data_IF_513274245489
#
_entry.id   IF_513274245489
#
_cell.length_a   1.000
_cell.length_b   1.000
_cell.length_c   1.000
_cell.angle_alpha   90.00
_cell.angle_beta   90.00
_cell.angle_gamma   90.00
#
_symmetry.space_group_name_H-M   'P 1'
#
loop_
_entity.id
_entity.type
_entity.pdbx_description
1 polymer ?
#
# COMPACT_ATOMS: atom_id res chain seq x y z
N UNK A 1 -4.90 3.05 86.81
CA UNK A 1 -5.50 4.11 85.85
C UNK A 1 -4.71 5.01 85.39
N UNK A 2 -4.93 4.72 84.04
CA UNK A 2 -3.55 5.54 83.16
C UNK A 2 -2.47 5.62 83.04
N UNK A 3 -1.69 4.62 82.07
CA UNK A 3 -0.42 4.48 81.27
C UNK A 3 -0.52 5.16 80.24
N UNK A 4 0.09 6.41 80.13
CA UNK A 4 0.10 7.38 78.86
C UNK A 4 1.73 6.84 78.26
N UNK A 5 2.15 6.51 77.16
CA UNK A 5 3.04 5.86 76.37
C UNK A 5 3.13 6.77 75.31
N UNK A 6 4.38 7.40 75.27
CA UNK A 6 5.05 7.93 74.37
C UNK A 6 5.12 6.89 72.77
N UNK A 7 5.21 7.75 71.63
CA UNK A 7 5.77 7.13 70.61
C UNK A 7 5.70 7.85 69.52
N UNK A 8 6.59 8.69 69.11
CA UNK A 8 6.41 9.24 68.13
C UNK A 8 7.82 8.26 67.04
N UNK A 9 7.24 8.27 65.77
CA UNK A 9 7.62 7.79 64.70
C UNK A 9 7.50 8.00 62.99
N UNK A 10 8.62 8.82 62.10
CA UNK A 10 7.79 9.12 60.91
C UNK A 10 7.88 8.43 60.26
N UNK A 11 7.25 8.61 59.12
CA UNK A 11 7.42 8.48 57.75
C UNK A 11 7.42 7.12 57.04
N UNK A 12 6.41 6.66 56.45
CA UNK A 12 6.73 5.31 55.58
C UNK A 12 6.29 5.69 54.43
N UNK A 13 7.53 6.01 53.12
CA UNK A 13 7.05 6.56 51.65
C UNK A 13 5.97 5.90 51.30
N UNK A 14 5.24 6.66 50.17
CA UNK A 14 4.51 6.92 49.54
C UNK A 14 5.75 5.76 47.96
N UNK A 15 5.04 4.62 48.02
CA UNK A 15 5.49 3.93 46.57
C UNK A 15 4.40 4.85 45.63
N UNK A 16 4.99 5.87 45.22
CA UNK A 16 4.18 5.94 43.80
C UNK A 16 5.15 4.66 42.79
N UNK A 17 3.92 4.02 42.75
CA UNK A 17 4.49 3.43 41.65
C UNK A 17 4.51 4.14 40.25
N UNK A 18 5.87 5.00 39.84
CA UNK A 18 6.20 4.90 38.56
C UNK A 18 5.52 3.90 37.21
N UNK A 19 4.20 4.14 37.00
CA UNK A 19 3.76 3.57 36.00
C UNK A 19 4.08 4.11 34.52
N UNK A 20 5.17 3.49 34.84
CA UNK A 20 6.20 3.56 33.29
C UNK A 20 5.08 3.58 32.41
N UNK A 21 4.85 4.40 31.52
CA UNK A 21 3.83 4.84 30.23
C UNK A 21 5.00 3.85 29.29
N UNK A 22 4.88 2.28 29.40
CA UNK A 22 5.43 1.82 28.76
C UNK A 22 3.74 1.68 27.84
N UNK A 23 3.76 2.87 26.69
CA UNK A 23 3.37 2.68 25.83
C UNK A 23 3.04 1.84 24.64
N UNK A 24 1.94 0.75 25.28
CA UNK A 24 1.79 -0.42 23.94
C UNK A 24 1.94 0.34 22.93
N UNK A 25 3.11 0.32 21.88
CA UNK A 25 2.88 1.46 20.62
C UNK A 25 2.39 0.10 20.11
N UNK A 26 1.38 -0.19 19.64
CA UNK A 26 0.39 -1.12 18.74
C UNK A 26 1.24 -0.96 17.44
N UNK A 27 2.03 0.46 16.72
CA UNK A 27 2.04 0.68 15.81
C UNK A 27 3.21 0.84 15.39
N UNK A 28 4.13 0.68 16.96
CA UNK A 28 5.65 0.90 16.63
C UNK A 28 6.10 -0.12 15.42
N UNK A 29 7.32 0.71 15.07
CA UNK A 29 8.27 -0.12 14.12
C UNK A 29 9.66 -0.28 14.76
N UNK A 30 10.71 -1.50 14.35
CA UNK A 30 11.79 -1.57 14.67
C UNK A 30 13.06 -1.28 13.60
N UNK A 31 13.98 -1.27 13.94
CA UNK A 31 15.15 -1.13 12.68
C UNK A 31 15.71 -2.79 12.10
N UNK A 32 15.35 -2.79 10.82
CA UNK A 32 15.52 -3.45 10.47
C UNK A 32 14.40 -4.53 10.25
N UNK A 33 13.42 -4.14 10.71
CA UNK A 33 12.19 -4.79 10.02
C UNK A 33 11.75 -5.02 8.88
N UNK A 34 11.26 -6.19 8.86
CA UNK A 34 10.54 -7.13 7.40
C UNK A 34 9.90 -8.26 7.71
N UNK A 35 8.57 -7.71 6.70
CA UNK A 35 7.52 -8.18 6.82
C UNK A 35 6.82 -8.43 5.49
N UNK A 36 6.74 -9.56 5.00
CA UNK A 36 6.45 -10.65 4.03
C UNK A 36 5.36 -11.17 4.41
N UNK A 37 3.66 -11.21 4.11
CA UNK A 37 2.72 -12.16 4.52
C UNK A 37 2.09 -12.05 3.45
N UNK A 38 1.07 -13.32 3.49
CA UNK A 38 0.17 -13.52 2.17
C UNK A 38 -1.26 -13.70 3.08
N UNK A 39 -1.97 -12.78 3.00
CA UNK A 39 -3.20 -13.68 4.41
C UNK A 39 -4.62 -12.95 3.53
N UNK A 40 -5.54 -13.12 4.37
CA UNK A 40 -6.80 -12.75 3.75
C UNK A 40 -7.00 -11.46 3.85
N UNK A 41 -7.62 -10.99 3.03
CA UNK A 41 -9.04 -9.68 3.27
C UNK A 41 -10.26 -9.50 4.23
N UNK A 42 -9.35 -9.37 5.38
CA UNK A 42 -11.15 -9.05 6.54
C UNK A 42 -11.82 -7.48 6.09
N UNK A 43 -12.53 -7.49 7.11
CA UNK A 43 -13.24 -6.60 7.27
C UNK A 43 -12.58 -5.09 7.18
N UNK A 44 -11.51 -5.08 8.12
CA UNK A 44 -10.88 -3.56 8.37
C UNK A 44 -10.10 -3.24 7.25
N UNK A 45 -9.22 -4.49 6.62
CA UNK A 45 -8.50 -4.27 4.89
C UNK A 45 -9.69 -3.85 3.92
N UNK A 46 -10.61 -4.13 3.94
CA UNK A 46 -12.27 -4.40 2.98
C UNK A 46 -11.88 -2.56 2.99
N UNK A 47 -12.73 -2.05 4.62
CA UNK A 47 -12.81 -0.60 4.76
C UNK A 47 -11.74 0.30 4.36
N UNK A 48 -10.32 0.18 4.42
CA UNK A 48 -9.13 0.85 4.10
C UNK A 48 -8.92 0.83 2.36
N UNK A 49 -9.27 -0.47 1.72
CA UNK A 49 -9.31 -0.29 0.20
C UNK A 49 -10.27 0.57 -0.31
N UNK A 50 -11.40 0.48 0.94
CA UNK A 50 -12.77 1.27 -0.35
C UNK A 50 -12.68 3.01 -0.06
N UNK A 51 -11.30 3.38 0.64
CA UNK A 51 -10.78 5.06 1.38
C UNK A 51 -10.21 5.32 -0.12
N UNK A 52 -9.46 4.31 -0.40
CA UNK A 52 -8.24 4.65 -1.73
C UNK A 52 -9.04 5.73 -2.98
N UNK A 53 -8.22 6.17 -3.11
CA UNK A 53 -8.48 7.50 -4.35
C UNK A 53 -7.72 7.26 -5.43
N UNK A 54 -7.55 6.98 -6.50
CA UNK A 54 -6.38 7.00 -7.41
C UNK A 54 -6.33 8.36 -8.23
N UNK A 55 -5.35 9.39 -8.37
CA UNK A 55 -5.32 10.42 -8.86
C UNK A 55 -5.82 10.18 -10.66
N UNK A 56 -5.92 11.13 -11.38
CA UNK A 56 -6.37 10.93 -12.57
C UNK A 56 -5.69 10.49 -14.15
N UNK A 57 -4.12 10.77 -13.33
CA UNK A 57 -3.90 10.61 -14.38
C UNK A 57 -2.45 9.12 -13.86
N UNK A 58 -1.93 8.91 -14.57
CA UNK A 58 -0.76 7.57 -14.85
C UNK A 58 0.39 7.71 -16.21
N UNK A 59 1.23 7.35 -15.42
CA UNK A 59 2.60 7.18 -17.06
C UNK A 59 2.72 5.63 -16.86
N UNK A 60 2.67 5.57 -18.11
CA UNK A 60 3.06 4.14 -18.85
C UNK A 60 4.76 4.09 -18.89
N UNK A 61 4.80 2.72 -17.97
CA UNK A 61 6.27 2.57 -18.10
C UNK A 61 7.12 2.38 -19.32
N UNK A 62 8.23 3.44 -19.46
CA UNK A 62 8.92 2.95 -20.36
C UNK A 62 10.46 2.61 -20.02
N UNK A 63 10.92 1.72 -21.03
CA UNK A 63 12.64 1.59 -20.70
C UNK A 63 13.33 1.86 -22.17
N UNK A 64 14.35 1.34 -21.86
CA UNK A 64 15.44 2.01 -23.31
C UNK A 64 14.73 0.89 -24.43
N UNK A 65 14.24 -0.08 -24.24
CA UNK A 65 12.98 -0.50 -25.39
C UNK A 65 11.80 -0.18 -25.80
N UNK A 66 11.67 0.80 -25.47
CA UNK A 66 10.29 1.75 -25.83
C UNK A 66 10.08 1.69 -27.56
N UNK A 67 8.73 1.61 -28.30
CA UNK A 67 7.98 1.14 -27.56
C UNK A 67 7.37 0.35 -27.57
N UNK A 68 8.91 -0.60 -28.22
CA UNK A 68 8.56 -2.82 -28.60
C UNK A 68 8.87 -3.41 -27.26
N UNK A 69 8.88 -2.90 -26.07
CA UNK A 69 8.93 -3.16 -24.77
C UNK A 69 7.74 -3.48 -24.46
N UNK A 70 6.34 -2.56 -24.59
CA UNK A 70 5.12 -2.69 -24.30
C UNK A 70 4.26 -3.64 -25.17
N UNK A 71 3.71 -4.54 -24.51
CA UNK A 71 3.30 -5.51 -25.35
C UNK A 71 1.96 -5.44 -25.21
N UNK A 72 0.70 -5.62 -25.84
CA UNK A 72 -0.69 -5.52 -25.81
C UNK A 72 -1.45 -4.05 -25.87
N UNK A 73 -0.43 -2.97 -26.04
CA UNK A 73 -1.60 -1.92 -26.01
C UNK A 73 -1.27 -1.20 -27.68
N UNK A 74 -2.09 -0.38 -28.25
CA UNK A 74 -1.68 -0.46 -29.74
C UNK A 74 -1.35 1.34 -29.67
N UNK A 75 -0.48 1.41 -30.38
CA UNK A 75 0.35 2.59 -30.39
C UNK A 75 0.56 3.44 -29.08
N UNK A 76 1.59 2.60 -27.98
CA UNK A 76 2.22 2.81 -26.81
C UNK A 76 2.35 4.33 -27.05
N UNK A 77 2.30 5.58 -26.13
CA UNK A 77 2.67 6.82 -25.96
C UNK A 77 3.50 6.59 -24.86
N UNK A 78 4.45 7.87 -24.19
CA UNK A 78 5.07 8.15 -23.14
C UNK A 78 4.57 9.36 -22.37
N UNK A 79 3.21 9.92 -23.39
CA UNK A 79 2.72 11.05 -22.23
C UNK A 79 1.57 10.88 -20.84
N UNK A 80 0.79 11.10 -20.38
CA UNK A 80 0.20 10.88 -19.48
C UNK A 80 -1.29 10.16 -19.92
N UNK A 81 -1.40 9.29 -19.30
CA UNK A 81 -2.84 8.14 -19.63
C UNK A 81 -3.74 8.70 -18.65
N UNK A 82 -5.06 9.48 -18.64
CA UNK A 82 -5.64 9.57 -17.95
C UNK A 82 -6.53 8.87 -17.52
N UNK A 83 -6.71 8.79 -16.36
CA UNK A 83 -7.46 7.37 -15.34
C UNK A 83 -8.52 7.40 -14.69
N UNK A 84 -9.23 6.47 -14.52
CA UNK A 84 -10.50 6.58 -13.88
C UNK A 84 -10.35 4.94 -13.25
N UNK A 85 -10.17 4.92 -11.52
CA UNK A 85 -9.91 3.21 -11.15
C UNK A 85 -10.70 3.67 -9.96
N UNK A 86 -10.92 2.43 -9.64
CA UNK A 86 -11.39 2.00 -8.07
C UNK A 86 -11.76 0.69 -7.48
N UNK A 87 -11.61 0.26 -6.26
CA UNK A 87 -10.96 -1.11 -5.23
C UNK A 87 -12.78 -1.52 -4.89
N UNK A 88 -13.14 -2.12 -5.49
CA UNK A 88 -14.63 -2.75 -4.74
C UNK A 88 -14.58 -4.00 -4.84
N UNK A 89 -15.66 -4.52 -4.91
CA UNK A 89 -15.51 -6.30 -5.53
C UNK A 89 -14.95 -7.00 -6.53
N UNK A 90 -14.41 -5.46 -7.34
CA UNK A 90 -14.47 -5.65 -8.66
C UNK A 90 -13.12 -4.24 -8.47
N UNK A 91 -11.87 -4.52 -8.68
CA UNK A 91 -11.11 -4.14 -9.22
C UNK A 91 -10.65 -3.60 -10.28
N UNK A 92 -10.90 -1.63 -11.15
CA UNK A 92 -11.19 -1.84 -12.28
C UNK A 92 -10.31 -0.25 -12.38
N UNK A 93 -9.81 -0.27 -13.70
CA UNK A 93 -9.10 0.76 -14.56
C UNK A 93 -9.77 1.05 -15.75
N UNK A 94 -9.82 2.55 -15.91
CA UNK A 94 -10.60 2.74 -17.44
C UNK A 94 -8.69 3.96 -17.85
N UNK A 95 -8.29 3.54 -18.84
CA UNK A 95 -7.21 4.53 -19.50
C UNK A 95 -7.36 5.46 -20.85
N UNK A 96 -7.54 6.46 -20.42
CA UNK A 96 -7.47 6.59 -21.77
C UNK A 96 -6.05 7.79 -22.40
N UNK A 97 -5.72 6.87 -23.51
CA UNK A 97 -4.50 7.88 -24.29
C UNK A 97 -4.46 8.88 -24.80
N UNK A 98 -3.48 9.41 -25.16
CA UNK A 98 -3.41 11.05 -26.12
C UNK A 98 -4.33 11.13 -26.86
N UNK A 99 -4.78 9.68 -27.63
CA UNK A 99 -5.04 10.52 -28.72
C UNK A 99 -6.75 9.97 -28.18
N UNK A 100 -7.37 10.15 -26.95
CA UNK A 100 -8.44 9.74 -26.47
C UNK A 100 -9.19 8.36 -26.59
N UNK A 101 -8.41 7.71 -27.17
CA UNK A 101 -8.88 5.62 -27.07
C UNK A 101 -9.05 5.44 -25.38
N UNK A 102 -9.39 4.81 -25.44
CA UNK A 102 -10.17 4.27 -24.07
C UNK A 102 -9.69 2.47 -24.00
N UNK A 103 -8.78 1.80 -22.88
CA UNK A 103 -8.63 0.85 -22.47
C UNK A 103 -9.28 0.25 -21.17
N UNK A 104 -10.24 -0.99 -20.71
CA UNK A 104 -10.40 -1.02 -19.34
C UNK A 104 -9.55 -2.47 -19.44
N UNK A 105 -9.72 -2.20 -18.08
CA UNK A 105 -8.54 -3.37 -17.11
C UNK A 105 -9.82 -3.90 -16.34
N UNK A 106 -10.07 -4.94 -15.72
CA UNK A 106 -10.57 -5.29 -14.72
C UNK A 106 -10.54 -6.41 -14.28
N UNK A 107 -10.50 -7.14 -12.91
CA UNK A 107 -10.52 -8.03 -12.27
C UNK A 107 -11.45 -8.47 -11.38
N UNK A 108 -11.77 -9.77 -10.71
CA UNK A 108 -12.23 -9.51 -9.23
C UNK A 108 -11.08 -9.03 -8.17
N UNK A 109 -11.22 -8.66 -7.01
CA UNK A 109 -10.99 -8.49 -5.84
C UNK A 109 -10.69 -9.45 -5.33
N UNK A 110 -9.18 -10.48 -4.97
CA UNK A 110 -8.59 -11.26 -4.54
C UNK A 110 -9.31 -11.88 -2.85
N UNK A 111 -9.56 -12.39 -2.68
CA UNK A 111 -9.45 -13.12 -1.14
C UNK A 111 -8.63 -13.22 -0.47
N UNK A 112 -7.24 -12.98 -0.96
CA UNK A 112 -6.19 -13.18 -0.39
C UNK A 112 -5.23 -11.79 -1.05
N UNK A 113 -4.32 -11.35 -0.48
CA UNK A 113 -3.48 -10.35 -0.07
C UNK A 113 -2.06 -10.46 0.22
N UNK A 114 -1.16 -9.97 -0.86
CA UNK A 114 0.36 -9.93 -0.69
C UNK A 114 0.45 -8.60 -0.24
N UNK A 115 1.35 -8.74 1.25
CA UNK A 115 2.24 -7.59 2.02
C UNK A 115 3.30 -8.01 2.30
N UNK A 116 3.96 -6.18 2.07
CA UNK A 116 5.45 -6.12 2.18
C UNK A 116 5.80 -4.99 3.14
N UNK A 117 6.54 -5.25 3.61
CA UNK A 117 6.72 -3.88 5.00
C UNK A 117 8.47 -3.94 5.36
N UNK A 118 9.07 -3.18 4.64
CA UNK A 118 10.21 -3.07 5.17
C UNK A 118 10.77 -1.71 5.70
N UNK A 119 12.05 -1.36 6.78
CA UNK A 119 12.68 -0.41 6.87
C UNK A 119 13.75 -0.16 5.83
N UNK A 120 13.62 0.71 5.20
CA UNK A 120 14.47 0.77 4.18
C UNK A 120 15.86 1.21 4.25
N UNK A 121 15.90 1.78 5.63
CA UNK A 121 17.47 1.81 6.59
C UNK A 121 17.84 3.47 5.26
N UNK A 122 17.20 3.87 5.50
CA UNK A 122 17.09 5.52 4.58
C UNK A 122 17.30 6.52 5.33
N UNK A 123 17.30 6.42 6.44
CA UNK A 123 17.68 7.71 8.00
C UNK A 123 18.74 7.74 8.04
N UNK A 124 19.90 8.28 8.12
CA UNK A 124 20.99 8.61 8.64
C UNK A 124 21.05 9.41 10.32
N UNK A 125 20.75 8.43 10.90
CA UNK A 125 20.61 9.38 12.39
C UNK A 125 20.36 8.53 13.77
N UNK A 126 19.81 9.55 14.89
CA UNK A 126 18.97 8.14 15.51
C UNK A 126 17.88 7.75 14.79
N UNK A 127 16.87 6.30 15.84
CA UNK A 127 16.23 5.99 14.98
C UNK A 127 14.56 6.90 15.73
N UNK A 128 13.51 6.99 15.70
CA UNK A 128 12.80 7.92 16.17
C UNK A 128 12.30 6.75 17.22
N UNK A 129 11.30 7.61 18.63
CA UNK A 129 11.02 7.05 19.88
C UNK A 129 9.82 5.94 19.11
N UNK A 130 9.24 6.33 18.03
CA UNK A 130 7.83 5.10 17.78
C UNK A 130 8.85 4.23 16.08
N UNK A 131 10.03 4.38 16.42
CA UNK A 131 10.46 3.40 15.19
C UNK A 131 10.86 4.20 13.66
N UNK A 132 11.13 3.45 12.60
CA UNK A 132 11.71 4.10 11.23
C UNK A 132 10.14 3.87 10.78
N UNK A 133 9.97 4.71 9.69
CA UNK A 133 9.06 4.75 8.95
C UNK A 133 9.24 3.07 7.52
N UNK A 134 8.44 2.29 7.44
CA UNK A 134 8.49 0.96 6.78
C UNK A 134 8.31 1.67 5.49
N UNK A 135 8.69 0.73 4.18
CA UNK A 135 7.90 1.51 2.91
C UNK A 135 7.09 0.00 3.26
N UNK A 136 5.90 0.29 2.32
CA UNK A 136 4.92 -0.72 2.52
C UNK A 136 4.01 -1.16 1.12
N UNK A 137 3.78 -2.19 1.04
CA UNK A 137 2.98 -2.74 -0.38
C UNK A 137 1.74 -3.46 0.09
N UNK A 138 0.85 -3.28 -0.75
CA UNK A 138 -0.52 -4.35 -1.16
C UNK A 138 -0.78 -4.82 -2.16
N UNK A 139 -0.34 -5.87 -2.55
CA UNK A 139 -0.12 -6.70 -3.59
C UNK A 139 -1.68 -7.47 -4.15
N UNK A 140 -2.48 -7.05 -4.87
CA UNK A 140 -3.57 -7.66 -5.65
C UNK A 140 -3.71 -8.27 -6.53
N UNK A 141 -3.27 -9.52 -6.83
CA UNK A 141 -2.86 -10.14 -8.35
C UNK A 141 -4.09 -11.24 -8.09
N UNK A 142 -4.35 -10.91 -9.84
CA UNK A 142 -5.88 -11.99 -10.05
C UNK A 142 -5.78 -12.05 -11.83
N UNK A 143 -6.24 -13.27 -12.33
CA UNK A 143 -6.38 -12.77 -13.97
C UNK A 143 -7.20 -11.84 -13.88
N UNK A 144 -7.21 -11.32 -15.13
CA UNK A 144 -7.44 -9.53 -15.40
C UNK A 144 -8.43 -10.17 -16.89
N UNK A 145 -9.32 -8.59 -17.25
CA UNK A 145 -9.61 -8.72 -18.94
C UNK A 145 -8.78 -7.33 -19.21
N UNK A 146 -8.57 -7.34 -20.11
CA UNK A 146 -8.38 -5.77 -20.80
C UNK A 146 -8.63 -5.54 -22.07
N UNK A 147 -9.70 -4.50 -22.70
CA UNK A 147 -10.37 -4.74 -23.40
C UNK A 147 -10.59 -3.44 -24.09
N UNK A 148 -10.88 -3.20 -25.21
CA UNK A 148 -11.09 -1.56 -25.71
C UNK A 148 -10.09 -1.23 -27.00
N UNK A 149 -10.31 -0.04 -27.47
CA UNK A 149 -9.55 0.59 -28.53
C UNK A 149 -8.13 0.38 -28.31
N UNK A 150 -7.30 0.85 -27.11
CA UNK A 150 -6.34 0.72 -26.99
C UNK A 150 -5.36 -0.75 -26.66
N UNK A 151 -6.63 -1.83 -26.65
CA UNK A 151 -6.33 -2.89 -26.57
C UNK A 151 -5.61 -3.58 -27.38
N UNK A 152 -4.62 -4.39 -27.89
CA UNK A 152 -4.14 -4.87 -28.84
C UNK A 152 -5.01 -6.17 -29.39
N UNK A 153 -5.55 -7.13 -28.09
CA UNK A 153 -6.05 -8.11 -27.61
C UNK A 153 -5.26 -9.69 -27.06
N UNK A 154 -5.93 -10.40 -26.64
CA UNK A 154 -5.15 -11.58 -25.92
C UNK A 154 -6.37 -12.15 -24.65
N UNK A 155 -6.51 -13.28 -25.07
CA UNK A 155 -6.98 -14.28 -24.17
C UNK A 155 -6.29 -14.52 -22.46
N UNK A 156 -7.33 -13.89 -21.63
CA UNK A 156 -6.65 -13.35 -19.94
C UNK A 156 -5.49 -12.97 -20.24
N UNK A 157 -5.15 -11.73 -19.12
CA UNK A 157 -4.13 -10.94 -18.64
C UNK A 157 -3.82 -11.70 -17.17
N UNK A 158 -2.84 -11.52 -16.80
CA UNK A 158 -2.64 -11.39 -15.06
C UNK A 158 -2.07 -10.00 -14.73
N UNK A 159 -2.94 -9.65 -13.96
CA UNK A 159 -2.91 -8.01 -13.10
C UNK A 159 -2.04 -8.01 -11.82
N UNK A 160 -0.92 -7.39 -11.74
CA UNK A 160 -1.22 -7.22 -10.25
C UNK A 160 -1.14 -5.50 -9.88
N UNK A 161 -1.97 -5.33 -9.17
CA UNK A 161 -2.22 -3.99 -8.45
C UNK A 161 -1.17 -4.21 -7.06
N UNK A 162 -0.27 -3.08 -7.03
CA UNK A 162 0.23 -2.96 -5.86
C UNK A 162 0.15 -1.56 -5.26
N UNK A 163 -0.52 -1.11 -4.22
CA UNK A 163 -0.31 0.25 -3.76
C UNK A 163 0.73 0.51 -2.90
N UNK A 164 1.59 1.33 -2.92
CA UNK A 164 2.57 1.43 -1.87
C UNK A 164 2.67 2.97 -1.32
N UNK A 165 3.57 2.91 -0.43
CA UNK A 165 3.78 4.21 0.35
C UNK A 165 4.75 3.46 1.42
N UNK A 166 4.57 4.81 2.84
CA UNK A 166 5.14 4.62 3.54
C UNK A 166 4.53 4.85 4.98
N UNK A 167 4.74 4.41 6.48
CA UNK A 167 4.16 4.55 7.57
C UNK A 167 4.71 3.42 8.60
N UNK A 168 4.12 3.49 9.46
CA UNK A 168 4.14 2.70 10.84
C UNK A 168 3.89 1.15 10.41
N UNK A 169 3.99 0.14 11.83
CA UNK A 169 3.57 -1.19 11.40
C UNK A 169 1.88 -1.33 11.29
N UNK A 170 0.87 0.01 11.07
CA UNK A 170 -0.52 -0.44 11.14
C UNK A 170 -0.75 -0.01 9.39
N UNK A 171 -1.85 -1.09 9.63
CA UNK A 171 -2.24 -1.26 7.86
C UNK A 171 -3.43 0.00 7.46
N UNK A 172 -2.90 1.00 7.43
CA UNK A 172 -3.82 1.92 7.18
C UNK A 172 -4.00 2.65 5.92
N UNK A 173 -4.95 3.17 5.19
CA UNK A 173 -5.09 3.84 3.65
C UNK A 173 -4.33 5.03 3.53
N UNK A 174 -4.17 5.99 4.29
CA UNK A 174 -3.03 6.79 4.12
C UNK A 174 -1.71 6.81 4.53
N UNK A 175 -1.36 5.83 4.77
CA UNK A 175 -0.05 5.10 4.09
C UNK A 175 0.41 5.04 3.02
N UNK A 176 -0.28 4.72 1.57
CA UNK A 176 -0.35 4.26 0.30
C UNK A 176 -0.01 6.04 -0.59
N UNK A 177 0.50 6.10 -0.94
CA UNK A 177 0.81 7.26 -2.22
C UNK A 177 0.89 6.53 -3.34
N UNK A 178 1.01 5.74 -3.57
CA UNK A 178 1.14 5.41 -5.17
C UNK A 178 0.82 4.22 -5.62
N UNK A 179 0.57 3.78 -6.66
CA UNK A 179 0.08 2.79 -7.17
C UNK A 179 1.09 2.13 -8.50
N UNK A 180 1.25 1.01 -8.77
CA UNK A 180 2.04 0.23 -9.64
C UNK A 180 0.62 -0.63 -10.34
N UNK A 181 0.48 -1.26 -11.65
CA UNK A 181 -0.32 -1.48 -11.91
C UNK A 181 0.65 -2.91 -13.18
N UNK A 182 1.29 -3.50 -12.93
CA UNK A 182 1.73 -4.70 -13.94
C UNK A 182 0.40 -5.56 -14.81
N UNK A 183 0.73 -5.77 -15.69
CA UNK A 183 0.08 -6.39 -16.59
C UNK A 183 0.82 -7.75 -17.52
N UNK A 184 0.87 -8.90 -17.19
CA UNK A 184 1.70 -10.12 -18.11
C UNK A 184 0.60 -10.78 -18.62
N UNK A 185 0.83 -11.32 -19.99
CA UNK A 185 0.27 -12.40 -20.51
C UNK A 185 1.02 -12.80 -21.59
N UNK A 186 0.25 -13.64 -22.34
CA UNK A 186 0.92 -14.22 -23.88
C UNK A 186 0.58 -12.43 -24.80
N UNK A 187 1.56 -12.31 -24.98
CA UNK A 187 1.67 -11.32 -26.12
C UNK A 187 1.19 -9.58 -25.48
N UNK A 188 1.34 -9.62 -23.79
CA UNK A 188 1.17 -8.64 -23.10
C UNK A 188 1.87 -8.83 -22.00
N UNK A 189 2.54 -7.20 -21.99
CA UNK A 189 3.35 -6.99 -21.11
C UNK A 189 3.71 -5.08 -20.64
N UNK A 190 3.08 -5.04 -20.01
CA UNK A 190 3.25 -3.45 -19.60
C UNK A 190 2.89 -2.84 -18.16
N UNK A 191 3.28 -1.73 -17.68
CA UNK A 191 3.10 -1.27 -16.51
C UNK A 191 2.64 0.23 -16.39
N UNK A 192 1.92 0.33 -15.52
CA UNK A 192 1.17 1.89 -15.49
C UNK A 192 2.01 1.83 -13.90
N UNK A 193 2.06 3.39 -13.68
CA UNK A 193 2.41 3.78 -12.56
C UNK A 193 1.94 5.24 -12.37
N UNK A 194 1.26 5.19 -11.10
CA UNK A 194 0.46 6.93 -10.77
C UNK A 194 0.31 6.55 -9.47
N UNK A 195 -0.35 7.95 -8.97
CA UNK A 195 -0.19 8.80 -7.75
C UNK A 195 -1.75 8.09 -7.02
N UNK A 196 -2.17 7.91 -5.88
CA UNK A 196 -3.35 8.15 -4.94
C UNK A 196 -3.49 9.58 -4.55
N UNK A 197 -4.84 9.81 -5.07
CA UNK A 197 -5.41 11.20 -4.17
C UNK A 197 -5.05 11.09 -2.79
N UNK A 198 -5.15 12.27 -2.33
CA UNK A 198 -5.41 12.75 -0.74
C UNK A 198 -6.77 12.20 -0.54
#
# INVERSE_FOLDING_TARGET
MKRETMSALLVAAAFLVQTDTAHACACCTEPGQRFEYAGAIDTYLRAEMAQMRFAPTAVLYSDAGFPDSVQGIRNPAGGPYGVRASIGNVVSFEFTDPSGRIGRLAFPRPNVMGRFEVDPRASVGPVPPNGPSLYKEWRLQRAAQFRGPIAAGGPAVFATLILHGDGNSCSAAPNFKRWTLTVKGRGVAFTFLGDLAP
#
